data_IF_967089954189
#
_entry.id   IF_967089954189
#
_cell.length_a   1.000
_cell.length_b   1.000
_cell.length_c   1.000
_cell.angle_alpha   90.00
_cell.angle_beta   90.00
_cell.angle_gamma   90.00
#
_symmetry.space_group_name_H-M   'P 1'
#
loop_
_entity.id
_entity.type
_entity.pdbx_description
1 polymer ?
#
# COMPACT_ATOMS: atom_id res chain seq x y z
N UNK A 1 -5.81 13.96 -13.03
CA UNK A 1 -4.85 12.59 -12.92
C UNK A 1 -5.39 12.16 -12.17
N UNK A 2 -5.99 10.39 -12.37
CA UNK A 2 -6.22 9.68 -11.00
C UNK A 2 -5.97 9.73 -9.97
N UNK A 3 -6.84 9.43 -9.22
CA UNK A 3 -6.55 9.64 -7.79
C UNK A 3 -7.77 8.31 -7.25
N UNK A 4 -6.60 7.25 -6.40
CA UNK A 4 -6.78 6.28 -5.56
C UNK A 4 -7.77 6.52 -4.50
N UNK A 5 -8.92 6.37 -3.76
CA UNK A 5 -9.57 6.47 -2.84
C UNK A 5 -9.86 5.17 -2.01
N UNK A 6 -9.26 5.36 -0.95
CA UNK A 6 -9.33 3.84 0.17
C UNK A 6 -10.99 3.97 0.49
N UNK A 7 -11.39 2.24 0.35
CA UNK A 7 -12.98 2.28 0.86
C UNK A 7 -12.87 1.14 1.80
N UNK A 8 -12.37 0.13 1.82
CA UNK A 8 -12.26 -0.82 3.22
C UNK A 8 -10.81 -1.80 2.56
N UNK A 9 -10.60 -2.72 3.72
CA UNK A 9 -9.93 -3.66 3.73
C UNK A 9 -10.13 -4.65 4.07
N UNK A 10 -9.74 -6.12 4.27
CA UNK A 10 -10.06 -7.45 4.92
C UNK A 10 -8.46 -7.93 5.27
N UNK A 11 -7.92 -8.51 6.22
CA UNK A 11 -6.56 -9.32 6.68
C UNK A 11 -7.16 -10.62 7.10
N UNK A 12 -6.25 -11.51 6.52
CA UNK A 12 -6.33 -12.99 6.81
C UNK A 12 -4.85 -13.41 6.61
N UNK A 13 -4.68 -14.47 7.44
CA UNK A 13 -3.66 -15.35 7.90
C UNK A 13 -3.58 -16.55 7.00
N UNK A 14 -2.57 -16.85 6.60
CA UNK A 14 -2.40 -17.52 5.36
C UNK A 14 -1.25 -18.45 6.34
N UNK A 15 -2.07 -20.25 5.97
CA UNK A 15 -1.91 -21.63 6.94
C UNK A 15 -0.01 -21.42 6.93
N UNK A 16 0.53 -21.94 7.50
CA UNK A 16 1.96 -21.88 8.33
C UNK A 16 2.85 -20.98 8.37
N UNK A 17 1.96 -19.63 8.62
CA UNK A 17 3.12 -18.43 9.20
C UNK A 17 3.38 -17.50 8.05
N UNK A 18 3.66 -16.54 8.37
CA UNK A 18 4.12 -15.31 7.53
C UNK A 18 3.82 -15.71 6.18
N UNK A 19 3.57 -15.71 5.45
CA UNK A 19 2.89 -14.18 5.07
C UNK A 19 1.77 -13.42 5.28
N UNK A 20 1.10 -12.82 5.59
CA UNK A 20 -0.01 -11.93 5.89
C UNK A 20 -1.10 -11.83 4.24
N UNK A 21 -2.01 -11.90 4.18
CA UNK A 21 -2.97 -11.71 3.13
C UNK A 21 -3.96 -10.55 3.44
N UNK A 22 -4.24 -9.77 2.08
CA UNK A 22 -4.87 -8.50 2.14
C UNK A 22 -5.48 -8.71 1.15
N UNK A 23 -7.41 -8.67 1.25
CA UNK A 23 -8.37 -7.94 0.09
C UNK A 23 -8.49 -6.20 0.75
N UNK A 24 -7.93 -5.29 -0.72
CA UNK A 24 -8.21 -3.99 -0.87
C UNK A 24 -9.11 -3.69 -1.37
N UNK A 25 -10.30 -2.97 -0.89
CA UNK A 25 -11.23 -2.12 -1.94
C UNK A 25 -11.15 -0.70 -2.07
N UNK A 26 -10.46 -0.05 -2.96
CA UNK A 26 -10.67 1.47 -3.39
C UNK A 26 -11.38 1.53 -4.86
N UNK A 27 -11.50 3.17 -4.76
CA UNK A 27 -12.34 3.61 -5.86
C UNK A 27 -11.27 4.31 -6.81
N UNK A 28 -11.38 4.52 -8.20
CA UNK A 28 -10.81 4.63 -9.08
C UNK A 28 -11.58 5.59 -10.41
N UNK A 29 -11.34 6.77 -9.84
CA UNK A 29 -12.53 7.79 -11.04
C UNK A 29 -14.01 7.13 -10.37
N UNK A 30 -14.20 7.28 -9.33
CA UNK A 30 -15.63 6.74 -8.63
C UNK A 30 -15.86 5.39 -8.69
N UNK A 31 -15.22 4.58 -9.79
CA UNK A 31 -15.15 2.77 -9.84
C UNK A 31 -14.91 2.11 -8.80
N UNK A 32 -15.38 1.01 -7.96
CA UNK A 32 -14.87 0.52 -7.27
C UNK A 32 -14.20 -0.64 -7.71
N UNK A 33 -12.71 -0.63 -7.39
CA UNK A 33 -11.64 -1.79 -7.68
C UNK A 33 -11.63 -2.80 -6.20
N UNK A 34 -11.45 -4.12 -6.45
CA UNK A 34 -10.86 -4.77 -5.83
C UNK A 34 -9.39 -5.15 -6.26
N UNK A 35 -8.37 -5.07 -4.94
CA UNK A 35 -6.72 -5.39 -4.85
C UNK A 35 -6.74 -6.95 -3.92
N UNK A 36 -6.09 -7.46 -4.43
CA UNK A 36 -5.12 -8.91 -3.43
C UNK A 36 -3.82 -8.80 -3.00
N UNK A 37 -3.38 -9.12 -2.25
CA UNK A 37 -1.91 -9.00 -1.99
C UNK A 37 -1.57 -10.02 -0.82
N UNK A 38 -0.20 -10.44 -0.64
CA UNK A 38 0.42 -10.90 0.22
C UNK A 38 1.70 -10.14 0.65
N UNK A 39 2.14 -10.61 1.78
CA UNK A 39 3.73 -10.29 2.16
C UNK A 39 3.55 -10.23 4.07
N UNK A 40 5.09 -10.00 4.16
CA UNK A 40 5.49 -10.00 5.52
C UNK A 40 4.90 -9.34 6.73
N UNK A 41 3.59 -8.61 6.26
CA UNK A 41 2.75 -7.91 7.09
C UNK A 41 1.87 -6.90 6.27
N UNK A 42 1.16 -6.02 6.65
CA UNK A 42 0.35 -5.14 6.05
C UNK A 42 0.98 -3.77 4.94
N UNK A 43 1.89 -3.93 5.56
CA UNK A 43 2.75 -2.97 4.48
C UNK A 43 2.84 -3.62 3.33
N UNK A 44 3.73 -4.34 3.62
CA UNK A 44 4.32 -5.44 1.78
C UNK A 44 2.90 -6.07 1.43
N UNK A 45 2.02 -6.21 1.96
CA UNK A 45 1.09 -6.98 1.75
C UNK A 45 0.04 -5.99 0.89
N UNK A 46 0.00 -4.87 1.47
CA UNK A 46 -0.88 -3.88 0.31
C UNK A 46 0.18 -3.26 -0.81
N UNK A 47 1.55 -3.23 -0.23
CA UNK A 47 2.25 -2.87 -1.91
C UNK A 47 2.39 -4.05 -2.91
N UNK A 48 2.18 -4.80 -2.49
CA UNK A 48 2.00 -6.02 -3.47
C UNK A 48 0.45 -5.94 -3.86
N UNK A 49 -0.58 -5.70 -3.08
CA UNK A 49 -2.00 -5.50 -3.56
C UNK A 49 -1.74 -4.72 -4.64
N UNK A 50 -1.50 -3.41 -4.25
CA UNK A 50 -0.90 -2.30 -5.54
C UNK A 50 -1.02 -2.57 -6.86
N UNK A 51 0.64 -3.72 -6.83
CA UNK A 51 1.45 -4.21 -7.53
C UNK A 51 1.56 -2.94 -8.74
N UNK A 52 2.19 -2.00 -8.30
CA UNK A 52 2.78 -0.76 -9.06
C UNK A 52 4.37 -0.66 -8.65
N UNK A 53 5.06 0.21 -9.39
CA UNK A 53 6.72 0.27 -9.43
C UNK A 53 7.15 0.47 -8.47
N UNK A 54 6.17 0.49 -7.28
CA UNK A 54 6.52 1.07 -5.79
C UNK A 54 7.37 0.82 -4.64
N UNK A 55 8.39 1.24 -4.09
CA UNK A 55 9.16 0.48 -3.01
C UNK A 55 9.14 1.19 -1.98
N UNK A 56 9.10 0.79 -0.36
CA UNK A 56 9.11 1.69 0.55
C UNK A 56 10.38 1.59 1.27
N UNK A 57 10.80 2.76 1.32
CA UNK A 57 12.10 3.04 1.42
C UNK A 57 12.37 2.82 3.29
N UNK A 58 11.96 3.57 4.20
CA UNK A 58 11.53 4.02 5.17
C UNK A 58 10.46 3.90 5.76
N UNK A 59 10.04 3.75 7.23
CA UNK A 59 8.72 3.90 7.80
C UNK A 59 8.61 3.85 9.51
N UNK A 60 7.84 5.21 9.54
CA UNK A 60 7.98 5.45 11.17
C UNK A 60 6.17 5.76 11.32
N UNK A 61 6.44 5.08 12.99
CA UNK A 61 5.07 5.54 13.44
C UNK A 61 5.03 6.15 14.18
N UNK A 62 4.38 6.78 14.85
CA UNK A 62 3.63 7.39 16.14
C UNK A 62 2.45 7.49 16.36
N UNK A 63 2.41 7.08 17.85
CA UNK A 63 0.86 7.81 18.58
C UNK A 63 0.61 8.80 18.68
N UNK A 64 -0.40 9.11 18.66
CA UNK A 64 -0.55 11.04 19.12
C UNK A 64 -2.21 10.77 19.65
N UNK A 65 -2.16 11.35 21.11
CA UNK A 65 -3.30 11.36 22.44
C UNK A 65 -2.60 9.82 23.20
N UNK A 66 -3.32 10.02 24.22
CA UNK A 66 -3.69 8.26 25.32
C UNK A 66 -4.89 7.94 25.12
N UNK A 67 -4.68 6.84 25.51
CA UNK A 67 -5.37 6.04 26.07
C UNK A 67 -6.65 5.61 24.88
N UNK A 68 -8.00 4.85 25.12
CA UNK A 68 -8.48 4.96 23.90
C UNK A 68 -8.77 5.97 22.96
N UNK A 69 -8.17 7.16 22.88
CA UNK A 69 -8.68 8.31 21.99
C UNK A 69 -7.27 8.29 21.12
N UNK A 70 -6.13 6.99 20.93
CA UNK A 70 -5.05 7.29 20.83
C UNK A 70 -5.08 7.17 19.31
N UNK A 71 -4.36 7.92 18.68
CA UNK A 71 -4.85 7.80 16.70
C UNK A 71 -3.06 7.24 16.14
N UNK A 72 -2.72 6.51 15.26
CA UNK A 72 -1.60 6.28 15.03
C UNK A 72 -1.13 7.46 13.51
N UNK A 73 -0.33 8.16 13.41
CA UNK A 73 0.08 8.80 12.51
C UNK A 73 1.16 7.88 11.66
N UNK A 74 1.13 7.45 10.65
CA UNK A 74 2.32 6.18 9.41
C UNK A 74 2.95 7.87 8.62
N UNK A 75 4.56 7.43 8.44
CA UNK A 75 4.79 7.83 7.54
C UNK A 75 5.64 7.00 6.66
N UNK A 76 5.60 6.97 5.73
CA UNK A 76 6.13 6.15 4.64
C UNK A 76 6.93 6.93 3.93
N UNK A 77 8.21 6.52 3.62
CA UNK A 77 8.85 7.10 2.49
C UNK A 77 9.19 5.68 1.42
N UNK A 78 8.63 6.38 0.03
CA UNK A 78 9.05 5.53 -0.85
C UNK A 78 9.27 6.22 -2.24
N UNK A 79 9.71 4.86 -3.29
CA UNK A 79 10.69 5.27 -4.14
C UNK A 79 9.79 4.62 -5.31
N UNK A 80 9.82 5.51 -6.32
CA UNK A 80 9.18 4.83 -7.81
C UNK A 80 10.42 4.42 -8.75
N UNK A 81 10.37 2.84 -9.05
CA UNK A 81 11.22 1.92 -10.33
C UNK A 81 11.67 3.52 -11.51
N UNK A 82 12.58 3.47 -11.90
CA UNK A 82 12.73 4.28 -13.33
C UNK A 82 12.97 6.23 -12.70
N UNK A 83 12.54 6.07 -11.37
CA UNK A 83 12.50 7.84 -10.92
C UNK A 83 13.75 7.96 -9.70
N UNK A 84 14.25 8.80 -10.17
CA UNK A 84 15.26 9.32 -9.12
C UNK A 84 14.60 10.05 -7.84
N UNK A 85 14.99 9.45 -6.63
CA UNK A 85 14.49 10.22 -4.95
C UNK A 85 13.23 9.39 -4.61
N UNK A 86 12.96 9.98 -3.44
CA UNK A 86 11.68 9.49 -2.55
C UNK A 86 11.08 10.45 -2.48
N UNK A 87 9.73 10.18 -1.99
CA UNK A 87 8.22 11.01 -1.63
C UNK A 87 7.64 10.24 -0.66
N UNK A 88 6.63 11.24 0.19
CA UNK A 88 6.22 10.82 1.61
C UNK A 88 4.39 10.67 1.23
N UNK A 89 4.24 9.78 1.96
CA UNK A 89 2.71 9.27 2.46
C UNK A 89 2.87 9.35 3.78
N UNK A 90 1.75 10.48 4.19
CA UNK A 90 1.33 10.37 5.60
C UNK A 90 0.04 10.14 5.79
N UNK A 91 -0.22 9.85 7.23
CA UNK A 91 -1.59 9.06 7.68
C UNK A 91 -1.75 9.60 8.77
N UNK A 92 -3.16 9.67 9.38
CA UNK A 92 -3.43 9.75 10.94
C UNK A 92 -4.78 9.15 10.87
N UNK A 93 -4.87 7.96 11.78
CA UNK A 93 -6.12 6.77 11.44
C UNK A 93 -6.17 6.14 13.32
N UNK A 94 -6.93 6.13 13.59
CA UNK A 94 -7.35 5.56 15.33
C UNK A 94 -7.00 3.72 14.98
N UNK A 95 -7.06 3.58 13.98
CA UNK A 95 -6.57 1.89 13.70
C UNK A 95 -5.29 2.19 13.20
N UNK A 96 -4.21 1.60 13.48
CA UNK A 96 -2.61 1.35 13.03
C UNK A 96 -2.63 0.86 11.74
N UNK A 97 -3.38 -0.36 11.14
CA UNK A 97 -3.26 -0.99 10.25
C UNK A 97 -4.39 -0.02 9.13
N UNK A 98 -4.97 0.40 9.19
CA UNK A 98 -5.49 1.46 8.18
C UNK A 98 -4.74 2.62 7.85
N UNK A 99 -4.31 3.14 8.96
CA UNK A 99 -3.14 4.24 8.88
C UNK A 99 -1.96 3.65 8.24
N UNK A 100 -1.42 2.63 8.33
CA UNK A 100 -0.46 2.02 7.31
C UNK A 100 -1.06 2.05 5.63
N UNK A 101 -2.31 2.02 5.42
CA UNK A 101 -3.09 1.70 3.92
C UNK A 101 -3.47 3.03 3.87
N UNK A 102 -3.51 3.93 4.37
CA UNK A 102 -3.91 5.48 3.88
C UNK A 102 -2.59 6.11 3.93
N UNK A 103 -1.32 6.00 4.50
CA UNK A 103 -0.52 6.30 4.19
C UNK A 103 0.68 6.30 2.88
N UNK A 104 0.28 4.72 2.42
CA UNK A 104 0.41 4.32 0.90
C UNK A 104 -0.29 4.88 0.00
N UNK A 105 -2.22 4.72 0.27
CA UNK A 105 -2.45 5.53 -0.71
C UNK A 105 -2.15 7.15 -1.17
N UNK A 106 -1.66 7.53 -0.18
CA UNK A 106 -1.37 9.34 -0.09
C UNK A 106 -0.66 9.03 -0.47
N UNK A 107 0.66 8.53 -0.84
CA UNK A 107 1.85 8.81 -1.34
C UNK A 107 1.70 8.21 -2.65
N UNK A 108 0.87 6.77 -3.21
CA UNK A 108 0.78 6.86 -4.46
C UNK A 108 0.00 8.09 -5.27
N UNK A 109 -1.13 8.64 -4.49
CA UNK A 109 -1.44 9.50 -5.29
C UNK A 109 -0.45 10.52 -5.16
N UNK A 110 0.58 10.98 -4.59
CA UNK A 110 0.96 12.05 -4.48
C UNK A 110 2.01 11.19 -6.30
N UNK A 111 2.72 10.20 -6.06
CA UNK A 111 3.35 9.84 -7.33
C UNK A 111 2.87 9.87 -8.39
N UNK A 112 1.17 9.71 -8.58
CA UNK A 112 0.52 9.94 -9.71
C UNK A 112 0.69 11.34 -9.91
N UNK A 113 0.15 12.32 -9.50
CA UNK A 113 0.29 13.72 -9.27
C UNK A 113 1.50 14.40 -9.96
N UNK A 114 2.44 13.07 -9.73
CA UNK A 114 3.62 13.89 -10.34
C UNK A 114 4.31 13.20 -11.73
N UNK A 115 3.15 12.70 -12.09
CA UNK A 115 3.62 11.43 -13.35
C UNK A 115 4.48 10.67 -13.29
N UNK A 116 5.03 10.42 -11.89
CA UNK A 116 6.21 9.19 -11.72
C UNK A 116 5.07 7.39 -11.64
N UNK A 117 3.95 7.50 -11.88
CA UNK A 117 3.12 6.32 -11.91
C UNK A 117 2.06 6.63 -12.32
N UNK A 118 1.95 5.60 -13.38
CA UNK A 118 0.62 5.71 -14.28
C UNK A 118 -0.26 4.39 -14.10
N UNK A 119 -1.88 4.62 -13.67
CA UNK A 119 -3.11 3.47 -13.98
C UNK A 119 -3.09 3.05 -14.91
N UNK A 120 -2.68 1.87 -14.95
CA UNK A 120 -3.07 1.21 -16.41
C UNK A 120 -4.98 1.47 -16.72
N UNK A 121 -5.19 0.80 -17.50
CA UNK A 121 -6.89 0.36 -17.95
C UNK A 121 -6.49 -0.34 -17.15
N UNK A 122 -5.92 -1.76 -16.99
CA UNK A 122 -6.46 -2.71 -16.55
C UNK A 122 -5.98 -2.43 -15.40
N UNK A 123 -6.00 -1.56 -14.25
CA UNK A 123 -5.69 -1.60 -13.00
C UNK A 123 -6.94 -2.39 -11.89
N UNK A 124 -6.49 -3.32 -11.46
CA UNK A 124 -7.83 -3.92 -10.33
C UNK A 124 -8.56 -5.18 -11.56
N UNK A 125 -8.15 -5.39 -12.60
CA UNK A 125 -8.94 -6.40 -13.52
C UNK A 125 -8.32 -7.79 -13.49
N UNK A 126 -7.25 -7.87 -12.41
CA UNK A 126 -6.73 -9.18 -12.22
C UNK A 126 -7.35 -9.82 -11.55
N UNK A 127 -8.17 -9.50 -10.01
CA UNK A 127 -8.24 -10.10 -9.15
C UNK A 127 -9.32 -11.82 -9.44
N UNK A 128 -9.59 -11.72 -10.99
CA UNK A 128 -10.47 -13.33 -10.88
C UNK A 128 -9.42 -14.23 -11.61
N UNK A 129 -8.08 -14.09 -11.46
CA UNK A 129 -7.58 -15.25 -11.89
C UNK A 129 -6.86 -15.67 -10.53
N UNK A 130 -7.29 -16.44 -10.13
CA UNK A 130 -7.13 -17.36 -8.72
C UNK A 130 -5.49 -17.21 -8.64
N UNK A 131 -5.18 -17.60 -7.78
CA UNK A 131 -4.34 -18.32 -6.55
C UNK A 131 -2.67 -18.11 -6.71
N UNK A 132 -2.29 -18.13 -7.73
CA UNK A 132 -1.14 -17.62 -8.21
C UNK A 132 -0.27 -16.14 -8.37
N UNK A 133 -0.04 -15.75 -6.65
CA UNK A 133 0.69 -14.47 -6.91
C UNK A 133 2.71 -15.14 -6.56
N UNK A 134 3.04 -15.08 -7.20
CA UNK A 134 4.57 -15.15 -6.95
C UNK A 134 4.67 -13.86 -6.00
N UNK A 135 5.27 -14.03 -4.69
CA UNK A 135 5.94 -13.15 -3.74
C UNK A 135 7.10 -12.39 -5.20
N UNK A 136 7.20 -11.06 -4.73
CA UNK A 136 8.12 -10.32 -5.12
C UNK A 136 9.58 -10.78 -4.63
N UNK A 137 10.66 -11.64 -5.50
CA UNK A 137 12.34 -11.27 -4.57
C UNK A 137 12.01 -10.40 -3.96
N UNK A 138 12.97 -10.83 -2.50
CA UNK A 138 13.07 -9.73 -2.00
C UNK A 138 13.91 -8.46 -2.38
N UNK A 139 12.55 -7.78 -2.04
CA UNK A 139 13.90 -6.21 -2.73
C UNK A 139 15.05 -5.46 -2.12
N UNK A 140 15.92 -6.28 -2.12
CA UNK A 140 17.16 -5.39 -1.31
C UNK A 140 17.51 -4.03 -2.54
N UNK A 141 16.40 -3.56 -2.21
CA UNK A 141 17.33 -1.97 -2.32
C UNK A 141 18.53 -1.51 -1.39
N UNK A 142 20.09 -1.55 -2.29
CA UNK A 142 21.17 -1.50 -1.52
C UNK A 142 21.25 0.07 -0.62
N UNK A 143 21.26 0.21 0.59
CA UNK A 143 21.72 1.17 1.05
C UNK A 143 23.18 1.82 0.41
N UNK A 144 23.02 2.75 -0.26
CA UNK A 144 23.99 3.44 -1.09
C UNK A 144 24.32 4.26 0.40
#
# INVERSE_FOLDING_TARGET
SATLRYVSHKTYQIENGNPQGIELILKKEGQEIKLRGKGNGIIDATVNALNLPLGVHDYEQKSMGQGSRARAVSFLEMTVKGHAGTHFGVSLHEDTATSNILAIISGVNRAIKQGKVELGENFGSNCERGNNFHPSPERKFALS
#
